data_IF_121286076667
#
_entry.id   IF_121286076667
#
_cell.length_a   1.000
_cell.length_b   1.000
_cell.length_c   1.000
_cell.angle_alpha   90.00
_cell.angle_beta   90.00
_cell.angle_gamma   90.00
#
_symmetry.space_group_name_H-M   'P 1'
#
loop_
_entity.id
_entity.type
_entity.pdbx_description
1 polymer ?
#
# COMPACT_ATOMS: atom_id res chain seq x y z
N UNK A 1 -9.20 2.67 10.73
CA UNK A 1 -8.79 1.14 11.56
C UNK A 1 -8.10 0.28 10.59
N UNK A 2 -8.49 -0.22 9.45
CA UNK A 2 -7.89 -0.92 8.73
C UNK A 2 -6.44 -0.93 7.97
N UNK A 3 -6.63 0.57 7.61
CA UNK A 3 -4.81 1.02 7.34
C UNK A 3 -3.80 0.62 8.48
N UNK A 4 -4.24 1.30 9.78
CA UNK A 4 -3.19 1.20 10.44
C UNK A 4 -3.34 -0.15 11.12
N UNK A 5 -4.12 -1.28 11.58
CA UNK A 5 -4.25 -2.82 11.63
C UNK A 5 -3.42 -3.64 10.56
N UNK A 6 -3.48 -3.21 9.14
CA UNK A 6 -2.95 -3.60 7.74
C UNK A 6 -1.14 -3.72 8.46
N UNK A 7 -0.65 -2.66 9.09
CA UNK A 7 0.74 -2.19 9.32
C UNK A 7 1.22 -2.72 10.96
N UNK A 8 0.33 -2.95 11.77
CA UNK A 8 0.79 -3.13 13.00
C UNK A 8 0.72 -4.83 12.57
N UNK A 9 -0.43 -5.43 11.75
CA UNK A 9 0.13 -6.98 11.77
C UNK A 9 1.03 -7.41 10.66
N UNK A 10 1.62 -6.23 9.51
CA UNK A 10 3.05 -6.50 9.63
C UNK A 10 4.39 -5.95 10.48
N UNK A 11 4.27 -5.64 11.20
CA UNK A 11 4.87 -5.37 12.36
C UNK A 11 5.41 -6.55 13.27
N UNK A 12 3.91 -6.81 13.39
CA UNK A 12 3.43 -8.23 14.52
C UNK A 12 4.50 -9.32 13.53
N UNK A 13 3.90 -9.94 12.56
CA UNK A 13 4.08 -11.09 12.00
C UNK A 13 5.78 -10.70 11.69
N UNK A 14 6.28 -9.85 11.52
CA UNK A 14 8.09 -9.08 11.54
C UNK A 14 8.46 -9.58 12.60
N UNK A 15 7.79 -9.43 13.82
CA UNK A 15 8.46 -9.80 15.44
C UNK A 15 8.08 -11.05 15.98
N UNK A 16 7.49 -11.91 15.47
CA UNK A 16 7.06 -13.33 15.58
C UNK A 16 7.80 -14.23 14.91
N UNK A 17 8.28 -13.81 13.61
CA UNK A 17 8.77 -14.52 12.53
C UNK A 17 10.70 -14.20 12.83
N UNK A 18 11.10 -13.08 13.39
CA UNK A 18 12.34 -13.16 14.23
C UNK A 18 12.43 -14.26 15.29
N UNK A 19 11.18 -14.46 15.96
CA UNK A 19 11.41 -15.13 17.22
C UNK A 19 11.37 -17.07 16.54
N UNK A 20 11.07 -17.05 16.04
CA UNK A 20 11.62 -18.65 14.98
C UNK A 20 9.72 -18.73 14.69
N UNK A 21 8.45 -18.09 15.10
CA UNK A 21 7.42 -18.13 14.82
C UNK A 21 7.46 -18.56 12.92
N UNK A 22 6.57 -19.62 12.44
CA UNK A 22 6.23 -19.95 11.32
C UNK A 22 4.86 -19.47 11.02
N UNK A 23 4.78 -18.75 9.34
CA UNK A 23 3.54 -18.63 8.92
C UNK A 23 3.49 -19.49 7.49
N UNK A 24 2.43 -19.87 7.15
CA UNK A 24 2.59 -20.28 5.78
C UNK A 24 2.52 -19.50 4.59
N UNK A 25 3.04 -20.10 3.79
CA UNK A 25 3.58 -19.53 2.35
C UNK A 25 4.69 -18.23 2.97
N UNK A 26 5.24 -18.16 3.71
CA UNK A 26 5.74 -16.78 4.51
C UNK A 26 7.64 -17.98 4.74
N UNK A 27 7.92 -18.58 4.17
CA UNK A 27 9.19 -19.21 4.71
C UNK A 27 10.59 -18.54 4.13
N UNK A 28 10.82 -17.99 3.01
CA UNK A 28 12.09 -17.89 2.54
C UNK A 28 12.08 -16.10 3.34
N UNK A 29 10.95 -15.73 3.80
CA UNK A 29 10.78 -14.14 3.92
C UNK A 29 11.15 -14.61 5.70
N UNK A 30 10.99 -15.81 5.93
CA UNK A 30 11.01 -15.78 7.71
C UNK A 30 12.54 -15.86 7.93
N UNK A 31 12.73 -17.18 7.07
CA UNK A 31 14.68 -17.35 7.17
C UNK A 31 15.70 -16.07 7.20
N UNK A 32 15.12 -14.97 5.99
CA UNK A 32 15.88 -13.35 6.08
C UNK A 32 15.38 -13.15 6.97
N UNK A 33 14.51 -13.04 7.92
CA UNK A 33 14.14 -11.88 8.88
C UNK A 33 14.86 -12.53 10.47
N UNK A 34 15.05 -13.95 10.21
CA UNK A 34 15.74 -14.87 11.26
C UNK A 34 17.39 -14.10 11.32
N UNK A 35 17.75 -14.22 10.02
CA UNK A 35 19.11 -14.26 10.04
C UNK A 35 20.23 -12.82 9.76
N UNK A 36 19.15 -11.86 9.69
CA UNK A 36 19.19 -10.89 9.64
C UNK A 36 20.06 -10.51 10.77
N UNK A 37 21.22 -9.19 10.31
CA UNK A 37 22.05 -8.51 11.27
C UNK A 37 21.09 -8.13 12.80
N UNK A 38 21.44 -7.90 13.33
CA UNK A 38 20.78 -6.95 14.63
C UNK A 38 20.62 -5.58 14.79
N UNK A 39 21.90 -5.03 13.95
CA UNK A 39 21.46 -3.63 13.69
C UNK A 39 20.16 -3.47 12.63
N UNK A 40 20.83 -4.14 11.28
CA UNK A 40 19.52 -4.04 10.83
C UNK A 40 18.02 -4.53 10.86
N UNK A 41 17.79 -5.53 11.57
CA UNK A 41 16.32 -5.57 12.13
C UNK A 41 16.17 -4.57 13.07
N UNK A 42 16.79 -4.36 13.97
CA UNK A 42 16.57 -2.85 14.93
C UNK A 42 16.27 -1.97 13.74
N UNK A 43 16.69 -1.58 12.52
CA UNK A 43 16.41 -0.49 12.19
C UNK A 43 15.06 -0.66 11.34
N UNK A 44 14.70 -1.23 10.60
CA UNK A 44 13.50 -1.77 10.44
C UNK A 44 12.53 -1.97 11.45
N UNK A 45 12.48 -2.11 12.70
CA UNK A 45 11.55 -2.72 13.56
C UNK A 45 11.36 -0.70 13.73
N UNK A 46 12.44 0.06 14.12
CA UNK A 46 12.04 1.85 14.44
C UNK A 46 11.56 2.26 13.53
N UNK A 47 11.94 2.02 12.08
CA UNK A 47 11.22 3.00 10.63
C UNK A 47 9.80 2.25 10.58
N UNK A 48 9.83 1.10 10.86
CA UNK A 48 8.25 0.60 10.34
C UNK A 48 7.57 1.05 11.82
N UNK A 49 7.62 1.02 12.93
CA UNK A 49 7.11 1.75 14.65
C UNK A 49 7.00 3.12 13.59
N UNK A 50 7.72 4.55 13.86
CA UNK A 50 8.06 5.56 13.31
C UNK A 50 6.52 5.34 12.29
N UNK A 51 6.67 5.06 11.20
CA UNK A 51 5.64 4.57 10.06
C UNK A 51 4.44 4.45 10.76
N UNK A 52 3.78 3.64 11.86
CA UNK A 52 2.99 3.64 12.54
C UNK A 52 2.28 4.68 13.19
N UNK A 53 3.23 5.45 14.10
CA UNK A 53 3.24 6.41 14.53
C UNK A 53 3.15 7.37 13.57
N UNK A 54 3.21 8.30 12.68
CA UNK A 54 2.22 8.71 11.73
C UNK A 54 1.25 9.34 10.83
N UNK A 55 1.07 7.21 10.49
CA UNK A 55 0.07 7.10 9.91
C UNK A 55 -1.13 6.89 11.33
N UNK A 56 -0.95 6.80 12.02
CA UNK A 56 -2.20 6.78 13.47
C UNK A 56 -2.42 8.35 13.17
N UNK A 57 -1.63 9.06 13.34
CA UNK A 57 -2.39 10.83 13.53
C UNK A 57 -3.13 11.32 12.27
N UNK A 58 -2.75 10.78 11.12
CA UNK A 58 -3.71 10.91 9.93
C UNK A 58 -4.48 10.03 9.47
N UNK A 59 -4.70 8.70 10.26
CA UNK A 59 -5.67 7.66 9.72
C UNK A 59 -6.39 7.94 8.30
N UNK A 60 -5.60 7.51 7.43
CA UNK A 60 -5.84 7.72 5.81
C UNK A 60 -6.43 6.55 5.66
N UNK A 61 -7.38 6.45 4.54
CA UNK A 61 -8.47 5.59 3.92
C UNK A 61 -7.60 4.78 3.04
N UNK A 62 -6.44 5.08 2.77
CA UNK A 62 -5.60 4.11 2.37
C UNK A 62 -4.31 3.67 3.05
N UNK A 63 -3.77 2.99 3.25
CA UNK A 63 -2.65 2.06 3.46
C UNK A 63 -1.31 2.71 3.24
N UNK A 64 -0.24 3.93 3.20
CA UNK A 64 0.90 4.28 2.37
C UNK A 64 1.74 2.73 1.74
N UNK A 65 2.31 2.53 1.14
CA UNK A 65 3.41 2.00 0.64
C UNK A 65 4.39 1.48 2.19
N UNK A 66 5.14 0.40 1.88
CA UNK A 66 5.72 0.33 3.23
C UNK A 66 6.67 1.19 3.13
N UNK A 67 7.84 1.17 4.10
CA UNK A 67 8.76 2.18 4.15
C UNK A 67 10.13 1.47 2.84
N UNK A 68 10.75 2.55 1.87
CA UNK A 68 11.59 1.46 1.14
C UNK A 68 12.79 1.02 1.83
N UNK A 69 13.13 1.74 2.64
CA UNK A 69 14.13 1.54 3.61
C UNK A 69 14.04 -0.16 4.11
N UNK A 70 12.87 -0.20 4.77
CA UNK A 70 12.54 -1.54 5.47
C UNK A 70 12.22 -2.43 4.03
N UNK A 71 11.36 -2.04 3.31
CA UNK A 71 11.08 -2.90 1.55
C UNK A 71 12.59 -3.61 1.10
N UNK A 72 13.69 -2.92 1.41
CA UNK A 72 14.96 -3.61 1.06
C UNK A 72 15.72 -4.18 1.97
N UNK A 73 15.92 -4.07 3.05
CA UNK A 73 16.02 -4.53 3.97
C UNK A 73 15.51 -5.88 4.30
N UNK A 74 14.05 -6.07 3.82
CA UNK A 74 13.03 -7.56 3.62
C UNK A 74 13.28 -8.18 2.60
N UNK A 75 14.54 -7.45 1.65
CA UNK A 75 14.73 -8.23 0.01
C UNK A 75 14.16 -7.42 -0.88
N UNK A 76 13.35 -6.70 -0.86
CA UNK A 76 12.34 -6.39 -1.99
C UNK A 76 13.00 -5.96 -3.70
N UNK A 77 14.03 -5.70 -3.26
CA UNK A 77 14.80 -4.89 -4.40
C UNK A 77 16.06 -5.70 -4.49
N UNK A 78 17.03 -6.01 -3.98
CA UNK A 78 17.86 -7.24 -4.00
C UNK A 78 17.80 -8.48 -5.03
N UNK A 79 16.56 -8.26 -5.82
CA UNK A 79 16.00 -9.50 -6.59
C UNK A 79 15.56 -11.19 -5.74
N UNK A 80 14.70 -10.25 -5.58
CA UNK A 80 13.77 -11.40 -4.50
C UNK A 80 13.54 -12.92 -5.30
N UNK A 81 14.24 -14.25 -4.67
CA UNK A 81 13.82 -15.25 -4.90
C UNK A 81 12.36 -15.65 -4.95
N UNK A 82 11.35 -14.44 -3.99
CA UNK A 82 10.19 -14.88 -3.45
C UNK A 82 8.96 -13.62 -3.33
N UNK A 83 9.11 -12.76 -4.54
CA UNK A 83 7.94 -11.84 -4.42
C UNK A 83 6.83 -12.04 -3.69
N UNK A 84 6.36 -13.28 -3.75
CA UNK A 84 4.84 -14.01 -3.48
C UNK A 84 4.76 -14.10 -1.81
N UNK A 85 5.43 -14.19 -1.30
CA UNK A 85 6.02 -14.56 0.49
C UNK A 85 5.78 -12.65 0.50
N UNK A 86 6.46 -12.05 -0.05
CA UNK A 86 6.06 -10.33 0.03
C UNK A 86 5.14 -9.87 0.14
N UNK A 87 4.41 -10.21 -0.97
CA UNK A 87 2.64 -9.82 -1.24
C UNK A 87 2.01 -10.52 -0.29
N UNK A 88 1.95 -11.73 0.46
CA UNK A 88 1.63 -12.21 1.38
C UNK A 88 1.36 -11.20 2.75
N UNK A 89 3.31 -11.42 3.32
CA UNK A 89 3.26 -10.14 4.29
C UNK A 89 2.85 -9.44 4.19
N UNK A 90 2.99 -8.58 3.19
CA UNK A 90 2.24 -7.37 2.87
C UNK A 90 0.23 -7.35 3.22
N UNK A 91 0.12 -8.64 3.24
CA UNK A 91 -1.57 -8.44 2.99
C UNK A 91 -2.23 -8.38 1.80
N UNK A 92 -1.55 -8.45 0.53
CA UNK A 92 -2.47 -8.27 -0.57
C UNK A 92 -3.29 -9.01 -1.07
N UNK A 93 -4.68 -9.15 -1.70
CA UNK A 93 -5.66 -10.20 -2.07
C UNK A 93 -4.26 -10.84 -2.87
N UNK A 94 -4.87 -12.68 -2.52
CA UNK A 94 -3.96 -13.83 -3.63
C UNK A 94 -4.27 -13.44 -5.32
N UNK A 95 -5.43 -12.99 -5.92
CA UNK A 95 -5.39 -12.75 -7.20
C UNK A 95 -4.50 -11.37 -7.53
N UNK A 96 -4.51 -10.22 -6.90
CA UNK A 96 -3.11 -9.61 -6.95
C UNK A 96 -2.16 -9.82 -7.29
N UNK A 97 -1.20 -10.92 -5.88
CA UNK A 97 -0.39 -11.52 -6.20
C UNK A 97 -0.16 -12.30 -7.34
N UNK A 98 -1.14 -13.42 -7.70
CA UNK A 98 -1.50 -14.05 -9.05
C UNK A 98 -0.88 -13.27 -10.48
N UNK A 99 -1.25 -11.64 -10.24
CA UNK A 99 -1.33 -11.09 -11.75
C UNK A 99 0.02 -10.28 -11.40
N UNK A 100 0.66 -10.34 -10.27
CA UNK A 100 2.02 -9.92 -10.41
C UNK A 100 2.73 -11.31 -11.61
N UNK A 101 2.59 -12.68 -11.44
CA UNK A 101 2.95 -13.44 -11.92
C UNK A 101 3.18 -13.05 -13.66
N UNK A 102 2.33 -12.41 -14.37
CA UNK A 102 1.83 -12.33 -15.49
C UNK A 102 2.67 -11.10 -16.14
N UNK A 103 3.69 -10.85 -15.13
CA UNK A 103 4.82 -9.69 -15.70
C UNK A 103 4.04 -8.40 -15.63
N UNK A 104 3.10 -7.98 -14.59
CA UNK A 104 2.20 -6.51 -14.45
C UNK A 104 3.18 -5.92 -13.36
N UNK A 105 3.61 -4.51 -14.35
CA UNK A 105 4.62 -3.91 -13.19
C UNK A 105 3.88 -2.11 -13.24
N UNK A 106 3.38 -2.55 -14.20
CA UNK A 106 2.24 -1.06 -13.92
C UNK A 106 1.15 -0.93 -13.87
N UNK A 107 0.51 0.21 -13.89
CA UNK A 107 -1.27 0.43 -14.30
C UNK A 107 -1.13 0.63 -15.55
N UNK A 108 -1.63 -0.66 -16.37
CA UNK A 108 -1.82 -0.71 -18.04
C UNK A 108 -3.34 -0.16 -18.30
N UNK A 109 -3.29 -0.42 -19.51
CA UNK A 109 -4.35 0.02 -20.34
C UNK A 109 -5.73 -0.76 -19.41
N UNK A 110 -6.22 -1.71 -19.25
CA UNK A 110 -7.12 -2.53 -18.92
C UNK A 110 -7.36 -1.38 -17.20
N UNK A 111 -6.68 -1.06 -16.51
CA UNK A 111 -6.49 -0.31 -15.44
C UNK A 111 -7.46 1.28 -15.87
N UNK A 112 -6.24 1.67 -17.10
CA UNK A 112 -6.74 3.08 -17.57
C UNK A 112 -8.57 2.94 -18.10
N UNK A 113 -9.07 2.06 -18.83
CA UNK A 113 -10.38 1.81 -18.86
C UNK A 113 -10.92 2.21 -18.05
N UNK A 114 -10.77 0.67 -16.60
CA UNK A 114 -11.55 0.87 -15.07
C UNK A 114 -11.69 2.39 -14.47
N UNK A 115 -10.52 3.03 -15.07
CA UNK A 115 -10.58 4.71 -14.36
C UNK A 115 -11.71 5.35 -15.09
N UNK A 116 -12.18 5.34 -16.36
CA UNK A 116 -13.08 6.27 -17.24
C UNK A 116 -14.21 5.33 -16.99
N UNK A 117 -14.68 3.83 -16.32
CA UNK A 117 -15.58 3.46 -16.09
C UNK A 117 -15.95 3.38 -14.58
N UNK A 118 -15.20 3.97 -13.56
CA UNK A 118 -15.50 4.89 -12.34
C UNK A 118 -15.52 5.99 -12.32
N UNK A 119 -14.83 7.00 -13.67
CA UNK A 119 -15.71 8.00 -13.32
C UNK A 119 -17.02 8.61 -13.94
N UNK A 120 -17.47 7.91 -14.73
CA UNK A 120 -18.67 7.61 -15.56
C UNK A 120 -19.69 6.80 -14.27
N UNK A 121 -19.35 6.04 -13.80
CA UNK A 121 -20.52 5.83 -12.56
C UNK A 121 -20.47 6.33 -11.32
N UNK A 122 -19.54 7.44 -11.05
CA UNK A 122 -19.13 8.45 -10.53
C UNK A 122 -20.07 9.74 -10.47
N UNK A 123 -20.28 9.90 -12.06
CA UNK A 123 -21.44 11.01 -12.40
C UNK A 123 -22.34 11.10 -12.95
N UNK A 124 -22.45 9.52 -13.43
CA UNK A 124 -24.16 9.25 -13.34
C UNK A 124 -24.97 8.82 -11.58
N UNK A 125 -24.59 8.52 -10.67
CA UNK A 125 -24.86 8.70 -9.39
C UNK A 125 -24.64 10.01 -8.83
N UNK A 126 -24.30 10.73 -9.38
CA UNK A 126 -24.85 12.17 -9.04
C UNK A 126 -26.00 12.59 -9.90
N UNK A 127 -25.84 12.66 -10.94
CA UNK A 127 -26.91 13.19 -11.93
C UNK A 127 -28.52 12.16 -11.69
N UNK A 128 -28.33 11.24 -10.84
CA UNK A 128 -29.86 10.81 -10.28
C UNK A 128 -30.15 10.92 -9.28
N UNK A 129 -29.44 11.99 -8.28
CA UNK A 129 -29.50 12.24 -6.88
C UNK A 129 -29.46 13.66 -6.93
N UNK A 130 -30.59 14.20 -7.04
CA UNK A 130 -30.84 15.76 -7.46
C UNK A 130 -30.72 16.81 -6.09
N UNK A 131 -29.96 16.40 -5.39
CA UNK A 131 -30.48 16.93 -3.75
C UNK A 131 -29.05 16.79 -2.78
N UNK A 132 -27.92 16.04 -3.80
CA UNK A 132 -26.83 15.98 -2.28
C UNK A 132 -25.82 16.49 -3.07
N UNK A 133 -24.95 17.59 -2.40
CA UNK A 133 -23.69 18.66 -2.95
C UNK A 133 -22.43 17.61 -3.08
N UNK A 134 -22.40 18.29 -4.56
CA UNK A 134 -20.98 18.21 -5.24
C UNK A 134 -20.37 16.90 -4.95
N UNK A 135 -20.33 15.52 -6.37
CA UNK A 135 -19.52 14.69 -5.82
C UNK A 135 -18.08 14.63 -5.65
N UNK A 136 -17.72 14.50 -4.19
CA UNK A 136 -16.63 15.23 -3.40
C UNK A 136 -15.28 14.34 -3.40
N UNK A 137 -15.65 13.29 -5.12
CA UNK A 137 -14.37 12.32 -5.21
C UNK A 137 -13.54 13.23 -6.01
N UNK A 138 -11.96 12.78 -5.87
CA UNK A 138 -11.61 13.87 -6.40
C UNK A 138 -10.15 12.79 -7.11
N UNK A 139 -10.01 12.04 -6.43
CA UNK A 139 -8.86 10.72 -7.08
C UNK A 139 -9.20 9.41 -6.58
N UNK A 140 -8.48 8.33 -7.26
CA UNK A 140 -8.38 7.26 -7.22
C UNK A 140 -7.14 7.15 -6.08
N UNK A 141 -7.01 6.66 -5.01
CA UNK A 141 -5.68 6.60 -4.28
C UNK A 141 -4.86 5.54 -3.98
N UNK A 142 -4.37 4.78 -4.41
CA UNK A 142 -3.81 3.52 -3.82
C UNK A 142 -1.97 3.61 -3.19
N UNK A 143 -2.16 2.53 -3.28
CA UNK A 143 -0.62 2.05 -2.39
C UNK A 143 0.16 2.19 -2.61
N UNK A 144 1.49 2.82 -2.98
CA UNK A 144 2.58 2.78 -4.02
C UNK A 144 3.26 1.47 -4.05
N UNK A 145 3.62 1.22 -5.41
CA UNK A 145 4.23 -0.25 -5.73
C UNK A 145 3.41 -1.76 -5.54
N UNK A 146 2.08 -1.48 -5.25
CA UNK A 146 1.05 -2.34 -5.30
C UNK A 146 0.33 -1.96 -6.34
N UNK A 147 0.16 -3.41 -7.29
CA UNK A 147 -0.35 -3.24 -8.65
C UNK A 147 -1.57 -4.42 -8.31
N UNK A 148 -3.12 -3.59 -8.40
CA UNK A 148 -3.89 -4.72 -8.24
C UNK A 148 -4.25 -5.53 -9.46
N UNK A 149 -5.05 -6.96 -10.02
CA UNK A 149 -5.43 -7.40 -10.68
C UNK A 149 -6.22 -6.58 -11.62
N UNK A 150 -6.94 -5.31 -10.36
CA UNK A 150 -7.80 -4.66 -11.43
C UNK A 150 -8.26 -3.72 -10.32
N UNK A 151 -8.64 -2.51 -10.62
CA UNK A 151 -8.82 -0.71 -10.03
C UNK A 151 -10.29 -1.34 -9.26
N UNK A 152 -10.99 -2.42 -9.78
CA UNK A 152 -12.57 -2.99 -9.30
C UNK A 152 -11.86 -4.18 -7.92
N UNK A 153 -11.01 -4.05 -7.71
CA UNK A 153 -10.51 -5.90 -6.85
C UNK A 153 -11.38 -5.45 -5.45
N UNK A 154 -12.40 -5.91 -4.78
CA UNK A 154 -13.21 -5.74 -3.50
C UNK A 154 -11.94 -6.20 -3.01
N UNK A 155 -12.07 -7.41 -2.81
CA UNK A 155 -10.50 -7.55 -2.00
C UNK A 155 -9.45 -6.27 -1.77
N UNK A 156 -8.97 -5.43 -2.78
CA UNK A 156 -8.20 -4.46 -2.39
C UNK A 156 -8.80 -3.28 -1.77
N UNK A 157 -9.87 -2.80 -2.27
CA UNK A 157 -10.72 -2.40 -1.60
C UNK A 157 -10.94 -2.62 -0.20
N UNK A 158 -11.14 -3.56 0.40
CA UNK A 158 -11.46 -4.28 1.65
C UNK A 158 -10.37 -4.02 2.30
N UNK A 159 -9.29 -4.10 1.92
CA UNK A 159 -8.12 -3.98 2.68
C UNK A 159 -7.71 -2.46 2.76
N UNK A 160 -7.99 -1.44 2.18
CA UNK A 160 -7.52 -0.47 2.41
C UNK A 160 -6.24 -0.07 1.19
N UNK A 161 -6.24 -1.38 0.27
CA UNK A 161 -5.10 -0.86 -0.66
C UNK A 161 -5.84 0.21 -1.75
N UNK A 162 -6.79 0.32 -2.27
CA UNK A 162 -7.73 1.63 -2.67
C UNK A 162 -8.68 1.90 -2.53
N UNK A 163 -8.78 3.51 -2.76
CA UNK A 163 -10.00 4.00 -2.28
C UNK A 163 -10.27 4.93 -3.04
N UNK A 164 -11.75 5.56 -3.31
CA UNK A 164 -11.63 6.98 -3.32
C UNK A 164 -11.52 7.70 -2.55
N UNK A 165 -10.99 8.79 -2.92
CA UNK A 165 -11.05 10.23 -1.56
C UNK A 165 -11.73 11.31 -2.24
N UNK A 166 -11.84 12.06 -1.32
CA UNK A 166 -12.01 13.69 -1.27
C UNK A 166 -11.24 14.21 -1.40
N UNK A 167 -11.05 15.53 -1.90
CA UNK A 167 -10.04 16.47 -2.11
C UNK A 167 -9.47 16.91 -0.31
N UNK A 168 -10.83 17.03 0.74
CA UNK A 168 -10.11 16.99 1.70
C UNK A 168 -9.14 16.01 2.30
N UNK A 169 -9.77 14.61 1.85
CA UNK A 169 -8.77 13.24 2.38
C UNK A 169 -7.59 13.33 1.66
N UNK A 170 -7.34 13.88 0.28
CA UNK A 170 -6.46 14.09 -0.81
C UNK A 170 -5.33 14.91 -0.03
N UNK A 171 -5.40 16.10 0.44
CA UNK A 171 -5.07 17.35 1.12
C UNK A 171 -4.65 16.65 2.82
N UNK A 172 -5.20 16.08 2.59
CA UNK A 172 -4.69 14.79 4.56
C UNK A 172 -3.68 14.12 3.83
N UNK A 173 -3.77 13.30 3.24
CA UNK A 173 -2.62 12.34 2.21
C UNK A 173 -1.24 12.86 1.84
N UNK A 174 -1.64 14.50 1.29
CA UNK A 174 -0.29 14.89 0.93
C UNK A 174 0.61 15.70 2.24
N UNK A 175 -0.60 15.94 3.23
CA UNK A 175 0.46 16.28 4.25
C UNK A 175 1.17 15.02 4.84
N UNK A 176 0.47 13.73 4.72
CA UNK A 176 0.93 12.46 5.63
C UNK A 176 2.13 11.81 4.94
N UNK A 177 2.31 12.23 3.19
CA UNK A 177 3.27 11.63 2.44
C UNK A 177 4.47 12.64 2.95
N UNK A 178 4.47 14.22 3.26
CA UNK A 178 5.34 15.05 3.56
C UNK A 178 5.83 14.32 4.78
N UNK A 179 5.33 14.37 5.64
CA UNK A 179 5.56 14.01 7.26
C UNK A 179 6.12 12.62 6.62
N UNK A 180 5.92 11.59 6.19
CA UNK A 180 6.72 10.56 6.07
C UNK A 180 8.02 10.27 5.68
N UNK A 181 8.21 11.48 4.67
CA UNK A 181 9.38 11.49 3.60
C UNK A 181 9.88 12.53 5.02
N UNK A 182 9.70 13.44 5.34
CA UNK A 182 11.07 14.07 6.48
C UNK A 182 11.13 13.17 7.46
N UNK A 183 10.38 12.31 8.29
CA UNK A 183 10.68 11.92 9.44
C UNK A 183 11.57 10.36 9.06
N UNK A 184 11.08 9.70 7.72
CA UNK A 184 11.54 8.79 7.24
C UNK A 184 11.98 8.95 6.33
N UNK A 185 13.33 9.57 5.90
CA UNK A 185 14.30 9.84 4.75
C UNK A 185 14.50 8.95 4.40
N UNK A 186 14.69 8.50 2.60
CA UNK A 186 14.87 7.08 2.06
C UNK A 186 15.53 7.66 0.97
N UNK A 187 16.73 7.44 -0.08
CA UNK A 187 17.06 7.37 -1.33
C UNK A 187 16.34 6.06 -2.06
N UNK A 188 15.42 5.59 -3.00
CA UNK A 188 14.98 4.66 -3.36
C UNK A 188 14.94 4.81 -4.76
N UNK A 189 14.94 3.97 -6.11
CA UNK A 189 14.20 4.55 -7.43
C UNK A 189 13.21 3.53 -7.44
N UNK A 190 12.65 2.90 -6.11
CA UNK A 190 11.68 1.50 -6.37
C UNK A 190 10.21 2.95 -6.56
N UNK A 191 9.92 3.82 -5.64
CA UNK A 191 9.08 4.51 -5.26
C UNK A 191 9.42 5.86 -4.57
N UNK A 192 8.91 7.33 -5.27
CA UNK A 192 9.16 8.36 -4.77
C UNK A 192 8.22 9.26 -4.01
N UNK A 193 6.80 7.99 -3.73
CA UNK A 193 5.64 8.47 -2.97
C UNK A 193 5.50 7.26 -2.58
N UNK A 194 3.86 7.35 -1.22
CA UNK A 194 4.33 6.52 -0.87
C UNK A 194 2.37 5.92 -0.97
N UNK A 195 2.02 6.77 -1.76
CA UNK A 195 0.95 6.41 -2.44
C UNK A 195 0.89 7.18 -3.76
N UNK A 196 0.03 6.17 -4.76
CA UNK A 196 -0.18 6.31 -6.49
C UNK A 196 -1.36 7.50 -6.44
N UNK A 197 -1.88 7.88 -7.31
CA UNK A 197 -2.96 9.12 -7.02
C UNK A 197 -2.90 9.06 -8.68
N UNK A 198 -4.54 8.83 -9.10
CA UNK A 198 -5.10 8.98 -10.01
C UNK A 198 -6.40 10.09 -10.25
N UNK A 199 -5.93 11.13 -10.80
CA UNK A 199 -6.89 11.93 -10.63
C UNK A 199 -7.95 12.12 -11.47
N UNK A 200 -9.61 12.49 -10.64
CA UNK A 200 -11.17 11.89 -11.37
C UNK A 200 -11.41 13.38 -12.18
N UNK A 201 -10.96 14.65 -11.59
CA UNK A 201 -11.30 15.50 -12.00
C UNK A 201 -10.18 16.45 -12.27
N UNK A 202 -9.89 17.11 -13.88
CA UNK A 202 -9.35 17.96 -14.59
C UNK A 202 -9.34 19.14 -13.76
#
# INVERSE_FOLDING_TARGET
MKTLESLENILEKITCMRRGQKYEGLKNISLHIQNMEYEKYNFIILRLKKQIEIVKKYNPPVRPAMDPMVSSYLGLYSGLDFPEEYGLLMGYPKCCIESFKSARFAIDNNHLKEVEEIKENILNRTNLNNNLGENNNYAIVLTSGFIPCSLKCRESWNKGLIALVSLKEYKNIVKLERELLNELPHYHGGYNEYFEKIFLKK
#
